data_IF_345716977445
#
_entry.id   IF_345716977445
#
_cell.length_a   1.000
_cell.length_b   1.000
_cell.length_c   1.000
_cell.angle_alpha   90.00
_cell.angle_beta   90.00
_cell.angle_gamma   90.00
#
_symmetry.space_group_name_H-M   'P 1'
#
loop_
_entity.id
_entity.type
_entity.pdbx_description
1 polymer ?
#
# COMPACT_ATOMS: atom_id res chain seq x y z
N UNK A 1 -24.07 -16.26 -24.17
CA UNK A 1 -24.57 -16.10 -22.74
C UNK A 1 -23.12 -16.74 -21.76
N UNK A 2 -22.28 -15.39 -21.67
CA UNK A 2 -21.91 -16.26 -20.15
C UNK A 2 -22.71 -15.48 -19.27
N UNK A 3 -22.63 -16.43 -18.58
CA UNK A 3 -22.57 -16.55 -16.95
C UNK A 3 -21.81 -15.93 -16.32
N UNK A 4 -21.98 -14.64 -15.62
CA UNK A 4 -20.76 -13.73 -14.73
C UNK A 4 -21.22 -14.63 -13.56
N UNK A 5 -19.72 -15.06 -13.22
CA UNK A 5 -19.80 -15.36 -11.97
C UNK A 5 -19.74 -14.28 -11.01
N UNK A 6 -20.49 -13.91 -10.28
CA UNK A 6 -20.31 -12.76 -9.32
C UNK A 6 -19.56 -13.75 -7.90
N UNK A 7 -18.06 -13.13 -8.10
CA UNK A 7 -17.37 -13.28 -6.92
C UNK A 7 -17.80 -12.32 -5.76
N UNK A 8 -18.34 -12.41 -4.97
CA UNK A 8 -18.51 -11.62 -3.93
C UNK A 8 -17.25 -11.81 -2.99
N UNK A 9 -16.57 -10.10 -2.92
CA UNK A 9 -15.17 -9.73 -2.39
C UNK A 9 -14.30 -9.30 -2.97
N UNK A 10 -15.02 -8.34 -4.04
CA UNK A 10 -14.28 -7.44 -5.51
C UNK A 10 -14.81 -6.39 -4.64
N UNK A 11 -13.65 -5.30 -5.82
CA UNK A 11 -13.91 -3.88 -6.10
C UNK A 11 -15.34 -3.60 -6.11
N UNK A 12 -15.79 -4.10 -7.11
CA UNK A 12 -17.28 -3.57 -7.77
C UNK A 12 -18.55 -3.83 -6.68
N UNK A 13 -17.78 -5.24 -5.20
CA UNK A 13 -19.16 -4.17 -3.96
C UNK A 13 -18.73 -3.30 -3.19
N UNK A 14 -17.52 -2.83 -3.69
CA UNK A 14 -17.36 -1.32 -2.88
C UNK A 14 -17.75 -0.31 -3.75
N UNK A 15 -18.02 -0.45 -4.66
CA UNK A 15 -18.15 0.75 -5.81
C UNK A 15 -19.97 0.76 -5.52
N UNK A 16 -20.78 -0.71 -5.53
CA UNK A 16 -21.99 -0.53 -5.40
C UNK A 16 -22.33 0.05 -4.16
N UNK A 17 -21.72 -0.71 -2.95
CA UNK A 17 -21.92 0.25 -1.39
C UNK A 17 -21.86 1.37 -1.34
N UNK A 18 -21.04 1.99 -1.77
CA UNK A 18 -20.70 3.58 -2.05
C UNK A 18 -21.69 4.13 -2.82
N UNK A 19 -22.59 3.69 -3.94
CA UNK A 19 -23.32 4.05 -4.71
C UNK A 19 -24.66 4.15 -4.02
N UNK A 20 -25.13 2.88 -3.26
CA UNK A 20 -26.00 2.90 -2.20
C UNK A 20 -25.92 4.06 -1.45
N UNK A 21 -24.66 4.21 -0.41
CA UNK A 21 -25.23 5.27 0.70
C UNK A 21 -25.09 6.70 -0.10
N UNK A 22 -24.55 6.89 -1.09
CA UNK A 22 -24.63 8.11 -1.72
C UNK A 22 -26.33 8.55 -2.20
N UNK A 23 -27.19 7.54 -2.66
CA UNK A 23 -28.58 7.49 -2.52
C UNK A 23 -29.12 7.73 -1.20
N UNK A 24 -28.81 7.04 -0.76
CA UNK A 24 -29.80 7.23 1.03
C UNK A 24 -28.93 8.88 1.51
N UNK A 25 -27.58 9.10 1.12
CA UNK A 25 -27.73 10.56 1.43
C UNK A 25 -28.20 11.55 0.90
N UNK A 26 -28.20 11.57 -0.23
CA UNK A 26 -29.57 12.44 -1.06
C UNK A 26 -30.43 12.15 -0.58
N UNK A 27 -31.34 11.56 -0.70
CA UNK A 27 -32.22 11.31 -0.15
C UNK A 27 -32.67 11.46 1.19
N UNK A 28 -31.92 11.58 2.18
CA UNK A 28 -32.03 12.46 3.52
C UNK A 28 -31.88 13.53 3.13
N UNK A 29 -30.96 14.09 2.54
CA UNK A 29 -30.56 15.55 2.35
C UNK A 29 -31.81 16.58 1.91
N UNK A 30 -32.65 15.70 1.12
CA UNK A 30 -34.16 16.41 0.52
C UNK A 30 -34.90 16.60 1.14
N UNK A 31 -35.05 15.95 2.32
CA UNK A 31 -36.28 15.41 2.86
C UNK A 31 -36.29 16.00 4.33
N UNK A 32 -35.07 15.65 5.54
CA UNK A 32 -34.95 15.76 6.60
C UNK A 32 -34.67 17.60 6.84
N UNK A 33 -35.56 18.22 7.74
CA UNK A 33 -34.82 19.41 8.63
C UNK A 33 -34.55 18.82 9.82
N UNK A 34 -33.57 19.26 10.44
CA UNK A 34 -32.71 19.45 11.64
C UNK A 34 -33.18 18.43 12.93
N UNK A 35 -33.27 17.48 12.75
CA UNK A 35 -33.36 16.40 13.59
C UNK A 35 -31.43 16.06 13.20
N UNK A 36 -31.64 15.62 14.89
CA UNK A 36 -29.89 15.24 15.17
C UNK A 36 -29.69 14.00 14.97
N UNK A 37 -30.83 13.12 14.98
CA UNK A 37 -30.27 11.64 14.49
C UNK A 37 -30.14 11.38 13.15
N UNK A 38 -30.89 12.54 11.98
CA UNK A 38 -30.48 12.42 10.59
C UNK A 38 -28.84 13.09 10.56
N UNK A 39 -28.81 14.19 11.26
CA UNK A 39 -27.34 14.49 11.17
C UNK A 39 -26.28 13.69 11.83
N UNK A 40 -26.88 13.14 12.65
CA UNK A 40 -25.44 11.87 12.92
C UNK A 40 -25.51 10.52 11.92
N UNK A 41 -26.70 9.94 10.98
CA UNK A 41 -26.69 9.34 9.93
C UNK A 41 -25.97 9.63 8.98
N UNK A 42 -25.83 11.02 8.72
CA UNK A 42 -25.14 11.75 7.60
C UNK A 42 -23.86 11.70 7.87
N UNK A 43 -23.55 12.03 9.06
CA UNK A 43 -21.81 12.14 9.52
C UNK A 43 -21.13 10.86 9.30
N UNK A 44 -22.13 9.61 9.61
CA UNK A 44 -21.53 8.25 9.12
C UNK A 44 -21.58 7.88 8.27
N UNK A 45 -22.63 8.06 7.11
CA UNK A 45 -22.54 7.81 5.78
C UNK A 45 -21.50 8.37 5.03
N UNK A 46 -21.00 9.43 5.35
CA UNK A 46 -20.70 10.64 4.88
C UNK A 46 -18.51 9.92 5.39
N UNK A 47 -18.24 9.23 6.43
CA UNK A 47 -17.17 8.25 7.13
C UNK A 47 -17.56 7.31 6.43
N UNK A 48 -18.25 6.58 5.90
CA UNK A 48 -18.59 4.79 6.10
C UNK A 48 -17.88 5.31 4.42
N UNK A 49 -18.43 5.78 3.22
CA UNK A 49 -18.01 6.34 1.70
C UNK A 49 -16.42 6.63 2.10
N UNK A 50 -15.84 7.64 2.61
CA UNK A 50 -14.65 7.85 3.00
C UNK A 50 -13.90 6.58 3.04
N UNK A 51 -13.84 5.86 3.81
CA UNK A 51 -13.37 4.55 4.07
C UNK A 51 -13.40 3.59 2.85
N UNK A 52 -14.71 3.87 2.80
CA UNK A 52 -14.75 2.78 1.59
C UNK A 52 -13.91 3.26 0.11
N UNK A 53 -13.48 4.65 -0.45
CA UNK A 53 -13.37 5.35 -1.09
C UNK A 53 -11.32 4.71 -0.64
N UNK A 54 -10.90 5.18 0.12
CA UNK A 54 -9.94 4.56 0.46
C UNK A 54 -9.25 3.18 0.39
N UNK A 55 -10.02 1.95 0.72
CA UNK A 55 -10.09 0.82 0.46
C UNK A 55 -10.41 0.56 -1.28
N UNK A 56 -10.85 1.43 -2.13
CA UNK A 56 -11.05 1.35 -3.53
C UNK A 56 -9.57 1.51 -3.82
N UNK A 57 -8.72 2.99 -3.54
CA UNK A 57 -7.85 3.24 -4.02
C UNK A 57 -6.41 2.10 -3.99
N UNK A 58 -6.85 1.14 -2.86
CA UNK A 58 -5.83 0.27 -2.83
C UNK A 58 -5.50 -1.05 -4.15
N UNK A 59 -7.02 -0.86 -4.61
CA UNK A 59 -6.92 -1.34 -6.06
C UNK A 59 -5.30 -1.13 -7.18
N UNK A 60 -5.28 0.08 -6.98
CA UNK A 60 -3.64 0.50 -8.03
C UNK A 60 -2.70 0.53 -6.99
N UNK A 61 -2.60 -0.08 -6.01
CA UNK A 61 -1.19 -0.29 -5.29
C UNK A 61 -0.28 -1.04 -5.50
N UNK A 62 0.68 -0.58 -5.55
CA UNK A 62 2.34 -1.63 -5.47
C UNK A 62 1.80 -2.89 -5.27
N UNK A 63 2.59 -3.67 -6.38
CA UNK A 63 2.81 -4.83 -5.42
C UNK A 63 3.53 -5.27 -3.87
N UNK A 64 2.74 -5.49 -3.02
CA UNK A 64 2.99 -6.12 -1.38
C UNK A 64 3.14 -7.47 -1.14
N UNK A 65 3.65 -8.33 -0.71
CA UNK A 65 3.93 -9.03 0.31
C UNK A 65 2.64 -10.68 0.81
N UNK A 66 2.66 -11.09 0.71
CA UNK A 66 1.80 -12.08 0.79
C UNK A 66 0.80 -12.05 2.01
N UNK A 67 1.29 -11.60 3.24
CA UNK A 67 0.77 -11.16 4.40
C UNK A 67 -0.23 -9.97 4.18
N UNK A 68 0.16 -9.32 3.57
CA UNK A 68 -0.14 -7.94 3.18
C UNK A 68 -1.27 -7.82 2.05
N UNK A 69 -1.45 -8.42 1.51
CA UNK A 69 -2.47 -9.56 0.34
C UNK A 69 -3.62 -10.07 1.29
N UNK A 70 -3.52 -10.79 2.38
CA UNK A 70 -4.27 -11.44 2.77
C UNK A 70 -4.69 -10.92 3.41
N UNK A 71 -4.57 -9.52 4.59
CA UNK A 71 -5.06 -8.15 4.87
C UNK A 71 -5.57 -7.25 4.19
N UNK A 72 -5.37 -7.35 2.85
CA UNK A 72 -6.23 -6.76 1.88
C UNK A 72 -7.23 -8.07 1.39
N UNK A 73 -7.26 -8.95 1.09
CA UNK A 73 -8.61 -10.14 1.18
C UNK A 73 -9.75 -10.32 2.31
N UNK A 74 -9.55 -9.65 3.91
CA UNK A 74 -9.82 -9.84 5.06
C UNK A 74 -10.91 -8.22 4.75
N UNK A 75 -10.01 -7.28 4.47
CA UNK A 75 -10.51 -5.84 4.23
C UNK A 75 -11.88 -5.95 3.29
N UNK A 76 -11.72 -6.37 1.97
CA UNK A 76 -12.41 -6.29 1.14
C UNK A 76 -13.91 -7.40 1.18
N UNK A 77 -12.94 -8.61 2.02
CA UNK A 77 -14.95 -9.19 2.56
C UNK A 77 -15.16 -8.49 3.44
N UNK A 78 -14.99 -7.79 4.33
CA UNK A 78 -15.48 -7.05 5.43
C UNK A 78 -16.33 -5.77 4.36
N UNK A 79 -15.72 -5.58 3.46
CA UNK A 79 -16.51 -4.04 2.79
C UNK A 79 -17.73 -4.81 2.08
N UNK A 80 -18.04 -6.05 1.41
CA UNK A 80 -19.03 -6.78 0.73
C UNK A 80 -19.87 -7.50 1.87
N UNK A 81 -19.50 -7.35 3.17
CA UNK A 81 -20.18 -8.15 4.56
C UNK A 81 -21.16 -6.40 4.82
N UNK A 82 -20.08 -5.63 4.76
CA UNK A 82 -21.00 -4.48 5.16
C UNK A 82 -22.32 -4.17 3.79
N UNK A 83 -21.88 -4.21 3.06
CA UNK A 83 -22.69 -3.83 1.75
C UNK A 83 -23.73 -4.79 2.00
N UNK A 84 -23.86 -5.85 2.24
CA UNK A 84 -24.91 -7.00 2.38
C UNK A 84 -25.64 -6.83 3.63
N UNK A 85 -25.05 -6.31 4.44
CA UNK A 85 -25.69 -5.73 5.84
C UNK A 85 -26.63 -4.75 5.27
N UNK A 86 -26.07 -3.11 4.46
CA UNK A 86 -26.77 -2.72 4.42
C UNK A 86 -28.08 -2.57 3.62
N UNK A 87 -27.96 -3.24 2.36
CA UNK A 87 -28.94 -4.17 1.43
C UNK A 87 -29.93 -5.33 2.06
N UNK A 88 -29.17 -6.04 3.16
CA UNK A 88 -30.50 -6.86 3.96
C UNK A 88 -31.44 -5.94 4.86
N UNK A 89 -30.32 -4.85 5.40
CA UNK A 89 -31.35 -3.64 6.09
C UNK A 89 -32.41 -2.96 5.86
N UNK A 90 -32.14 -2.55 4.34
CA UNK A 90 -33.18 -2.54 3.40
C UNK A 90 -34.13 -3.74 3.08
N UNK A 91 -34.03 -4.50 2.89
CA UNK A 91 -34.15 -5.48 2.11
C UNK A 91 -35.57 -6.32 3.23
N UNK A 92 -35.54 -5.62 4.46
CA UNK A 92 -36.25 -7.08 5.71
C UNK A 92 -37.39 -5.88 5.37
N UNK A 93 -37.50 -4.90 4.76
CA UNK A 93 -38.63 -4.29 4.81
C UNK A 93 -39.57 -4.62 3.60
N UNK A 94 -40.34 -5.22 3.78
CA UNK A 94 -41.62 -5.94 2.71
C UNK A 94 -42.18 -4.43 2.47
N UNK A 95 -41.82 -4.12 1.54
CA UNK A 95 -43.14 -3.21 0.31
C UNK A 95 -42.53 -3.28 -0.82
N UNK A 96 -43.49 -3.24 -1.91
CA UNK A 96 -44.00 -4.04 -3.09
C UNK A 96 -42.49 -3.74 -4.23
N UNK A 97 -42.22 -4.86 -5.09
CA UNK A 97 -41.34 -4.72 -6.42
C UNK A 97 -41.50 -3.70 -6.65
N UNK A 98 -40.20 -3.40 -7.65
CA UNK A 98 -40.10 -1.83 -8.49
C UNK A 98 -38.49 -0.76 -7.67
N UNK A 99 -38.97 -0.24 -8.67
CA UNK A 99 -38.52 1.43 -8.33
C UNK A 99 -38.72 2.45 -7.57
N UNK A 100 -39.46 1.81 -6.91
CA UNK A 100 -40.36 2.53 -5.41
C UNK A 100 -39.55 2.18 -4.30
N UNK A 101 -38.57 1.31 -4.18
CA UNK A 101 -37.25 1.28 -2.73
C UNK A 101 -36.49 2.10 -2.96
N UNK A 102 -36.74 2.72 -3.88
CA UNK A 102 -35.91 4.22 -3.64
C UNK A 102 -36.39 5.53 -2.58
N UNK A 103 -38.19 5.41 -3.17
CA UNK A 103 -38.66 6.11 -2.79
C UNK A 103 -39.38 6.54 -1.31
N UNK A 104 -38.84 5.95 -0.06
CA UNK A 104 -39.44 5.92 1.34
C UNK A 104 -38.15 6.08 2.55
N UNK A 105 -37.18 6.85 2.42
CA UNK A 105 -36.47 7.51 3.06
C UNK A 105 -37.26 8.58 3.65
N UNK A 106 -37.99 9.04 3.29
CA UNK A 106 -39.63 10.05 3.92
C UNK A 106 -40.26 9.14 5.35
N UNK A 107 -39.83 7.92 5.35
CA UNK A 107 -40.79 7.27 6.29
C UNK A 107 -39.93 6.02 7.30
N UNK A 108 -38.55 6.67 7.03
CA UNK A 108 -37.62 6.17 8.23
C UNK A 108 -38.08 6.49 9.13
N UNK A 109 -38.40 5.99 10.51
CA UNK A 109 -38.37 6.90 11.97
C UNK A 109 -37.33 6.97 12.33
N UNK A 110 -37.17 7.71 13.25
CA UNK A 110 -35.95 7.94 14.00
C UNK A 110 -35.30 6.71 14.79
N UNK A 111 -35.64 5.78 15.06
CA UNK A 111 -35.79 4.53 15.59
C UNK A 111 -34.89 3.61 14.53
N UNK A 112 -35.01 3.29 13.25
CA UNK A 112 -34.38 2.76 12.25
C UNK A 112 -33.28 3.64 11.49
N UNK A 113 -33.45 5.13 11.25
CA UNK A 113 -32.27 6.01 11.14
C UNK A 113 -30.70 5.64 12.37
N UNK A 114 -31.52 5.35 13.78
CA UNK A 114 -30.82 5.01 14.80
C UNK A 114 -30.04 3.82 14.10
N UNK A 115 -30.56 2.57 13.93
CA UNK A 115 -29.98 1.20 13.91
C UNK A 115 -29.42 1.58 12.45
N UNK A 116 -29.73 1.68 11.64
CA UNK A 116 -29.07 2.32 9.93
C UNK A 116 -27.35 2.90 10.63
N UNK A 117 -27.75 3.87 11.13
CA UNK A 117 -26.80 4.48 11.75
C UNK A 117 -25.96 3.44 12.62
N UNK A 118 -26.01 2.23 13.93
CA UNK A 118 -25.26 1.61 14.21
C UNK A 118 -24.74 0.62 13.64
N UNK A 119 -25.42 0.37 12.64
CA UNK A 119 -24.99 -0.46 11.39
C UNK A 119 -23.76 0.17 11.27
N UNK A 120 -24.04 1.39 10.20
CA UNK A 120 -22.76 2.04 9.99
C UNK A 120 -21.51 2.25 10.99
N UNK A 121 -21.62 2.58 12.10
CA UNK A 121 -20.69 2.74 12.81
C UNK A 121 -19.86 1.58 12.99
N UNK A 122 -20.71 0.86 13.51
CA UNK A 122 -20.02 -0.91 13.40
C UNK A 122 -18.94 -1.27 12.50
N UNK A 123 -19.62 -1.38 11.06
CA UNK A 123 -19.34 -1.47 10.24
C UNK A 123 -17.37 -0.69 9.41
N UNK A 124 -18.05 0.61 10.25
CA UNK A 124 -16.64 2.03 9.78
C UNK A 124 -15.50 1.70 11.07
N UNK A 125 -16.11 1.14 12.43
CA UNK A 125 -15.00 0.60 13.07
C UNK A 125 -14.44 -0.31 12.60
N UNK A 126 -15.19 -1.41 12.11
CA UNK A 126 -14.30 -2.61 11.68
C UNK A 126 -13.32 -2.36 10.29
N UNK A 127 -13.75 -1.69 9.70
CA UNK A 127 -13.15 -1.37 8.26
C UNK A 127 -11.95 -0.51 8.61
N UNK A 128 -11.89 0.72 9.53
CA UNK A 128 -10.73 1.65 10.43
C UNK A 128 -9.88 0.14 10.57
N UNK A 129 -9.92 -0.50 11.40
CA UNK A 129 -9.27 -0.73 12.06
C UNK A 129 -8.36 -2.21 10.97
N UNK A 130 -9.15 -2.30 10.39
CA UNK A 130 -8.64 -3.49 9.20
C UNK A 130 -7.38 -2.87 8.32
N UNK A 131 -8.05 -1.43 7.73
CA UNK A 131 -7.24 -0.30 7.10
C UNK A 131 -6.31 0.14 7.59
N UNK A 132 -6.11 0.12 8.53
CA UNK A 132 -4.80 0.19 9.88
C UNK A 132 -4.22 -1.14 9.89
N UNK A 133 -4.33 -2.02 9.86
CA UNK A 133 -3.29 -3.44 9.78
C UNK A 133 -2.60 -3.58 8.61
N UNK A 134 -3.50 -3.42 7.55
CA UNK A 134 -3.34 -3.49 6.26
C UNK A 134 -2.21 -2.19 5.91
N UNK A 135 -2.05 -1.04 6.36
CA UNK A 135 -1.47 -0.02 6.60
C UNK A 135 0.06 -0.53 6.89
N UNK A 136 -0.31 -0.69 8.12
CA UNK A 136 1.06 -1.41 9.22
C UNK A 136 1.79 -2.39 8.29
N UNK A 137 1.00 -3.53 7.97
CA UNK A 137 1.49 -4.48 7.10
C UNK A 137 2.42 -3.87 5.63
N UNK A 138 1.82 -2.91 4.56
CA UNK A 138 2.44 -2.16 4.06
C UNK A 138 3.46 -1.75 3.87
N UNK A 139 3.57 -0.93 5.05
CA UNK A 139 4.68 -0.29 5.89
C UNK A 139 5.73 -0.97 6.08
N UNK A 140 5.47 -2.41 6.79
CA UNK A 140 6.99 -2.77 7.14
C UNK A 140 7.28 -3.55 5.86
N UNK A 141 6.39 -4.10 4.78
CA UNK A 141 6.84 -4.13 4.08
C UNK A 141 7.73 -3.12 2.60
N UNK A 142 7.26 -2.27 2.72
CA UNK A 142 8.53 -0.67 1.93
C UNK A 142 9.68 -0.96 2.82
N UNK A 143 9.17 -0.70 4.12
CA UNK A 143 10.58 -0.92 4.76
C UNK A 143 11.55 -2.17 4.86
N UNK A 144 10.85 -3.51 4.57
CA UNK A 144 12.40 -4.67 4.28
C UNK A 144 12.58 -4.48 3.07
N UNK A 145 11.99 -4.18 1.77
CA UNK A 145 12.49 -3.53 0.59
C UNK A 145 13.16 -2.73 0.57
N UNK A 146 13.37 -1.30 0.89
CA UNK A 146 14.60 -0.36 1.48
C UNK A 146 15.58 -0.89 1.98
N UNK A 147 15.08 -1.60 2.90
CA UNK A 147 16.75 -2.40 3.85
C UNK A 147 17.63 -3.58 2.86
N UNK A 148 16.56 -4.46 2.23
CA UNK A 148 17.14 -4.97 0.90
C UNK A 148 17.85 -4.46 0.12
N UNK A 149 17.54 -3.49 -0.46
CA UNK A 149 17.55 -2.55 -1.56
C UNK A 149 19.01 -1.47 -1.19
N UNK A 150 19.10 -1.11 -0.06
CA UNK A 150 20.21 -0.42 0.92
C UNK A 150 21.09 -1.55 0.81
N UNK A 151 21.02 -2.39 1.69
CA UNK A 151 22.03 -3.42 1.97
C UNK A 151 22.68 -4.20 0.79
N UNK A 152 22.07 -4.24 -0.41
CA UNK A 152 22.79 -4.74 -1.43
C UNK A 152 23.60 -3.44 -2.45
N UNK A 153 23.33 -2.24 -1.83
CA UNK A 153 23.99 -1.69 -2.60
C UNK A 153 25.33 -1.64 -1.91
N UNK A 154 25.26 -1.55 -0.29
CA UNK A 154 26.26 -1.62 0.09
C UNK A 154 27.53 -2.58 -0.27
N UNK A 155 26.76 -3.82 -0.12
CA UNK A 155 27.53 -5.09 -0.60
C UNK A 155 28.13 -4.94 -1.95
N UNK A 156 27.71 -4.26 -2.67
CA UNK A 156 27.83 -3.91 -4.27
C UNK A 156 29.43 -2.88 -4.19
N UNK A 157 28.99 -1.40 -3.40
CA UNK A 157 29.92 -0.63 -2.98
C UNK A 157 31.61 -1.34 -2.54
N UNK A 158 31.10 -2.54 -1.43
CA UNK A 158 32.45 -2.69 -0.89
C UNK A 158 32.66 -3.94 -1.93
N UNK A 159 32.85 -4.61 -2.80
CA UNK A 159 33.34 -5.21 -3.87
C UNK A 159 33.54 -4.55 -4.55
N UNK A 160 33.26 -3.59 -4.42
CA UNK A 160 33.79 -2.42 -5.47
C UNK A 160 35.00 -1.36 -5.31
N UNK A 161 35.44 -1.23 -3.40
CA UNK A 161 36.43 -0.77 -2.92
C UNK A 161 37.47 -1.86 -3.00
N UNK A 162 37.10 -2.96 -2.53
CA UNK A 162 37.92 -4.32 -2.33
C UNK A 162 39.09 -4.26 -4.05
N UNK A 163 37.95 -4.54 -4.75
CA UNK A 163 38.88 -4.62 -6.48
C UNK A 163 39.65 -3.42 -6.35
N UNK A 164 38.89 -2.12 -6.37
CA UNK A 164 40.30 -1.09 -6.37
C UNK A 164 41.38 -1.12 -5.33
N UNK A 165 41.24 -1.71 -4.39
CA UNK A 165 42.19 -1.55 -2.78
C UNK A 165 43.08 -2.69 -3.59
N UNK A 166 42.45 -3.62 -4.18
CA UNK A 166 43.97 -4.67 -4.89
C UNK A 166 44.60 -4.36 -6.14
N UNK A 167 44.09 -3.96 -7.29
CA UNK A 167 44.25 -3.00 -8.02
C UNK A 167 45.12 -1.97 -7.65
N UNK A 168 44.81 -0.95 -6.89
CA UNK A 168 46.10 -0.40 -6.61
C UNK A 168 47.60 -0.63 -5.94
N UNK A 169 46.96 -2.26 -4.85
CA UNK A 169 48.05 -2.87 -4.40
C UNK A 169 48.97 -3.75 -5.50
N UNK A 170 48.28 -3.91 -6.66
CA UNK A 170 48.96 -4.60 -7.69
C UNK A 170 50.20 -3.63 -8.66
N UNK A 171 49.54 -2.42 -8.98
CA UNK A 171 50.12 -0.84 -9.09
C UNK A 171 51.10 -0.51 -8.31
N UNK A 172 50.98 -0.53 -7.12
CA UNK A 172 52.37 0.06 -6.02
C UNK A 172 53.47 -0.96 -6.37
N UNK A 173 53.27 -2.49 -6.42
CA UNK A 173 53.68 -3.38 -6.03
C UNK A 173 54.78 -3.42 -7.77
N UNK A 174 54.15 -3.39 -8.54
CA UNK A 174 54.63 -3.12 -10.05
C UNK A 174 55.88 -1.99 -10.09
N UNK A 175 55.25 -0.65 -9.22
CA UNK A 175 56.23 0.47 -9.45
C UNK A 175 57.24 0.16 -8.34
N UNK A 176 56.93 -0.25 -7.27
CA UNK A 176 58.27 -1.41 -6.56
C UNK A 176 59.21 -1.82 -7.12
N UNK A 177 58.65 -3.04 -8.50
CA UNK A 177 59.86 -3.85 -9.36
C UNK A 177 60.39 -2.89 -10.08
N UNK A 178 59.83 -2.17 -10.98
CA UNK A 178 60.08 -0.93 -11.32
C UNK A 178 61.65 0.13 -11.07
N UNK A 179 60.83 0.26 -9.87
CA UNK A 179 62.14 1.07 -8.86
C UNK A 179 63.72 0.10 -9.13
N UNK A 180 63.44 -0.97 -8.55
CA UNK A 180 64.33 -2.35 -8.40
C UNK A 180 65.12 -2.06 -9.35
N UNK A 181 64.84 -2.47 -10.47
CA UNK A 181 65.35 -2.64 -11.80
C UNK A 181 66.23 -1.78 -12.20
N UNK A 182 65.61 -0.28 -12.32
CA UNK A 182 66.33 1.07 -12.53
C UNK A 182 67.57 1.41 -11.44
N UNK A 183 67.37 1.08 -10.04
CA UNK A 183 68.34 1.11 -9.32
C UNK A 183 69.50 0.07 -10.05
N UNK A 184 69.08 -1.48 -9.93
CA UNK A 184 69.97 -1.86 -10.63
C UNK A 184 70.73 -1.58 -12.22
N UNK A 185 70.03 -1.20 -12.75
CA UNK A 185 71.02 -0.90 -14.36
C UNK A 185 71.78 0.76 -13.47
N UNK A 186 71.16 1.79 -12.76
CA UNK A 186 72.32 2.37 -12.16
C UNK A 186 74.24 1.97 -11.54
N UNK A 187 73.53 1.07 -10.86
CA UNK A 187 75.03 0.69 -10.20
C UNK A 187 75.63 -0.42 -11.36
N UNK A 188 74.88 -0.91 -12.22
CA UNK A 188 75.95 -1.17 -13.41
C UNK A 188 76.57 -0.01 -14.37
N UNK A 189 75.62 0.48 -14.77
CA UNK A 189 76.52 1.95 -14.94
C UNK A 189 77.44 2.19 -14.46
N UNK A 190 77.70 2.62 -13.19
CA UNK A 190 78.51 3.12 -12.33
C UNK A 190 79.47 2.45 -12.03
N UNK A 191 78.97 1.08 -12.41
CA UNK A 191 80.44 0.05 -12.27
C UNK A 191 81.42 -0.27 -12.87
N UNK A 192 80.51 0.56 -14.75
CA UNK A 192 81.43 0.93 -15.72
C UNK A 192 82.26 2.12 -15.68
N UNK A 193 81.74 3.11 -15.51
CA UNK A 193 82.22 4.42 -15.57
C UNK A 193 83.34 4.02 -14.49
N UNK A 194 83.46 3.85 -13.51
CA UNK A 194 84.72 3.30 -12.75
C UNK A 194 85.65 2.52 -13.44
N UNK A 195 85.41 1.70 -14.03
CA UNK A 195 86.66 0.78 -14.90
C UNK A 195 86.74 1.59 -16.08
N UNK A 196 86.34 2.08 -16.67
CA UNK A 196 86.81 3.49 -17.72
C UNK A 196 87.09 4.45 -17.10
N UNK A 197 87.06 5.12 -16.20
CA UNK A 197 88.02 6.58 -15.25
C UNK A 197 89.06 5.81 -15.02
N UNK A 198 89.82 4.30 -14.95
CA UNK A 198 90.88 4.24 -14.21
C UNK A 198 92.02 3.63 -15.42
N UNK A 199 91.65 3.77 -16.64
CA UNK A 199 92.67 3.49 -17.90
C UNK A 199 92.64 4.97 -18.04
#
# INVERSE_FOLDING_TARGET
>A
MPIFTFTYGSFGDISQCIQLLWKIGKELHDTTGSSSEYQALKGELVQTVQILNGIQLLKTGPQTSQETQGHLAILLAQAADCHKAIVTFLNRRKKPKGLWQIASWHTLGTTEAKELQELLSRGCARLTMLLEMYNQSHQEDRTRYEVARLHGSMENLSNRMQDVAVEVSREVASVGQQIERTYASILEIKGVLKTVSRK
#
